data_IF_122902330237
#
_entry.id   IF_122902330237
#
_cell.length_a   1.000
_cell.length_b   1.000
_cell.length_c   1.000
_cell.angle_alpha   90.00
_cell.angle_beta   90.00
_cell.angle_gamma   90.00
#
_symmetry.space_group_name_H-M   'P 1'
#
loop_
_entity.id
_entity.type
_entity.pdbx_description
1 polymer ?
#
# COMPACT_ATOMS: atom_id res chain seq x y z
N UNK A 1 18.23 -11.08 -4.84
CA UNK A 1 17.47 -10.51 -4.46
C UNK A 1 18.47 -10.03 -2.78
N UNK A 2 18.78 -8.28 -3.04
CA UNK A 2 20.02 -7.63 -1.99
C UNK A 2 18.78 -7.41 -0.70
N UNK A 3 19.45 -7.76 0.19
CA UNK A 3 19.24 -7.05 2.01
C UNK A 3 18.51 -5.37 1.01
N UNK A 4 18.03 -4.66 1.85
CA UNK A 4 17.59 -3.34 1.53
C UNK A 4 17.30 -2.59 3.47
N UNK A 5 17.71 -1.83 3.39
CA UNK A 5 17.86 -0.61 4.83
C UNK A 5 16.37 -0.22 4.35
N UNK A 6 15.41 -0.67 5.60
CA UNK A 6 13.87 -0.07 5.24
C UNK A 6 14.02 0.50 6.76
N UNK A 7 13.01 1.93 6.65
CA UNK A 7 12.91 2.75 7.24
C UNK A 7 11.10 2.66 7.91
N UNK A 8 10.97 2.57 9.48
CA UNK A 8 9.65 3.01 9.91
C UNK A 8 9.78 4.22 10.96
N UNK A 9 8.68 4.96 10.62
CA UNK A 9 8.20 6.28 11.50
C UNK A 9 7.15 6.05 12.26
N UNK A 10 7.47 6.44 13.61
CA UNK A 10 6.49 6.37 14.52
C UNK A 10 6.48 7.55 15.56
N UNK A 11 6.04 8.41 16.33
CA UNK A 11 6.01 8.86 17.79
C UNK A 11 5.82 8.21 18.81
N UNK A 12 6.55 8.38 19.56
CA UNK A 12 6.00 7.67 21.12
C UNK A 12 7.30 7.79 22.37
N UNK A 13 6.92 6.91 23.52
CA UNK A 13 7.86 6.58 24.42
C UNK A 13 9.11 5.94 23.50
N UNK A 14 10.51 5.94 23.76
CA UNK A 14 11.22 5.13 23.38
C UNK A 14 11.46 3.85 23.88
N UNK A 15 11.07 4.21 25.13
CA UNK A 15 11.26 3.10 25.97
C UNK A 15 10.03 1.39 25.46
N UNK A 16 8.82 1.95 25.48
CA UNK A 16 7.71 1.63 24.91
C UNK A 16 7.66 0.87 23.29
N UNK A 17 8.26 1.84 22.69
CA UNK A 17 8.74 1.70 21.42
C UNK A 17 9.55 0.06 21.77
N UNK A 18 10.70 0.20 21.95
CA UNK A 18 11.90 -0.55 22.22
C UNK A 18 10.95 -2.50 22.90
N UNK A 19 10.41 -1.98 23.77
CA UNK A 19 9.84 -3.22 24.08
C UNK A 19 8.88 -3.81 22.96
N UNK A 20 7.82 -3.20 22.35
CA UNK A 20 7.10 -3.52 21.21
C UNK A 20 7.88 -3.92 19.68
N UNK A 21 9.17 -3.58 19.85
CA UNK A 21 9.84 -4.10 18.82
C UNK A 21 11.05 -5.00 18.93
N UNK A 22 10.49 -5.24 20.56
CA UNK A 22 11.93 -6.58 20.71
C UNK A 22 11.55 -7.76 20.26
N UNK A 23 10.45 -8.41 19.96
CA UNK A 23 10.16 -9.22 19.10
C UNK A 23 10.25 -9.36 17.68
N UNK A 24 10.45 -8.26 17.11
CA UNK A 24 10.83 -7.39 15.73
C UNK A 24 8.87 -6.95 15.07
N UNK A 25 9.11 -6.02 13.91
CA UNK A 25 8.15 -5.54 13.38
C UNK A 25 6.94 -6.47 13.27
N UNK A 26 5.76 -6.67 12.80
CA UNK A 26 4.64 -7.13 12.70
C UNK A 26 3.53 -6.80 11.54
N UNK A 27 2.64 -6.71 10.67
CA UNK A 27 1.83 -6.38 10.09
C UNK A 27 0.45 -5.75 10.84
N UNK A 28 0.29 -6.47 12.03
CA UNK A 28 -0.83 -6.67 13.25
C UNK A 28 -0.13 -5.92 13.91
N UNK A 29 0.75 -4.73 14.29
CA UNK A 29 1.23 -4.41 15.15
C UNK A 29 1.02 -2.77 15.20
N UNK A 30 0.59 -2.41 14.03
CA UNK A 30 -0.45 -1.45 13.45
C UNK A 30 -1.73 -1.03 13.75
N UNK A 31 -1.83 -0.28 14.27
CA UNK A 31 -3.45 0.11 14.97
C UNK A 31 -3.96 0.84 13.68
N UNK A 32 -3.27 1.67 12.97
CA UNK A 32 -3.68 2.31 11.89
C UNK A 32 -3.90 4.25 12.62
N UNK A 33 -3.11 4.67 13.45
CA UNK A 33 -3.59 6.01 13.28
C UNK A 33 -3.04 6.48 11.86
N UNK A 34 -4.14 6.59 11.06
CA UNK A 34 -3.58 7.67 9.91
C UNK A 34 -3.01 7.02 8.48
N UNK A 35 -2.83 5.63 8.54
CA UNK A 35 -2.34 5.14 7.30
C UNK A 35 -3.42 3.99 6.95
N UNK A 36 -4.27 3.21 7.87
CA UNK A 36 -4.84 2.07 7.54
C UNK A 36 -4.23 1.34 8.31
N UNK A 37 -4.89 0.35 8.43
CA UNK A 37 -4.37 -1.10 9.24
C UNK A 37 -3.11 -1.83 8.59
N UNK A 38 -2.14 -1.83 9.28
CA UNK A 38 -0.78 -2.41 8.23
C UNK A 38 0.40 -1.73 8.49
N UNK A 39 1.36 -2.68 8.41
CA UNK A 39 3.05 -2.34 9.01
C UNK A 39 3.56 -1.74 7.73
N UNK A 40 3.99 -0.68 7.79
CA UNK A 40 4.33 0.44 6.70
C UNK A 40 5.89 0.73 6.93
N UNK A 41 6.50 0.45 5.60
CA UNK A 41 8.05 1.24 5.79
C UNK A 41 8.69 2.11 4.70
N UNK A 42 9.25 2.84 4.79
CA UNK A 42 10.23 3.81 3.75
C UNK A 42 11.29 3.07 3.20
N UNK A 43 11.56 3.10 1.77
CA UNK A 43 12.87 2.87 1.43
C UNK A 43 13.93 3.69 1.60
N UNK A 44 13.48 4.93 1.96
CA UNK A 44 14.93 5.77 1.93
C UNK A 44 14.28 6.38 3.96
N UNK A 45 15.33 7.20 3.85
CA UNK A 45 14.86 7.68 5.70
C UNK A 45 14.42 9.05 5.41
N UNK A 46 14.65 9.77 4.50
CA UNK A 46 14.13 11.06 4.20
C UNK A 46 12.15 11.47 4.12
N UNK A 47 12.27 9.96 3.16
CA UNK A 47 10.23 10.13 3.25
C UNK A 47 10.11 9.84 4.81
N UNK A 48 10.69 9.02 5.65
CA UNK A 48 10.14 8.70 6.59
C UNK A 48 10.07 9.63 7.74
N UNK A 49 11.18 10.79 7.70
CA UNK A 49 11.09 11.89 8.24
C UNK A 49 10.33 12.88 7.80
N UNK A 50 10.07 13.43 6.60
CA UNK A 50 9.16 13.86 5.94
C UNK A 50 6.85 12.91 6.54
N UNK A 51 7.18 11.65 7.01
CA UNK A 51 6.03 11.11 7.40
C UNK A 51 6.13 11.65 8.80
N UNK A 52 6.81 11.61 9.72
CA UNK A 52 6.76 12.65 11.06
C UNK A 52 6.88 13.32 10.99
N UNK A 53 6.89 13.63 10.12
CA UNK A 53 5.97 15.32 9.93
C UNK A 53 4.63 15.75 10.14
N UNK A 54 4.18 14.57 9.40
CA UNK A 54 2.89 14.51 8.93
C UNK A 54 2.28 14.20 10.44
N UNK A 55 3.19 12.81 10.92
CA UNK A 55 2.17 12.30 12.30
C UNK A 55 2.26 13.56 12.99
N UNK A 56 3.13 14.42 13.29
CA UNK A 56 2.85 15.62 14.34
C UNK A 56 1.91 16.21 13.44
N UNK A 57 1.66 16.79 12.30
CA UNK A 57 0.42 17.91 11.82
C UNK A 57 -0.96 16.65 11.99
N UNK A 58 -0.94 15.35 11.84
CA UNK A 58 -1.96 14.87 12.68
C UNK A 58 -1.96 14.50 14.19
N UNK A 59 -1.77 15.26 14.62
CA UNK A 59 -1.44 15.25 16.44
C UNK A 59 -0.88 14.33 16.85
N UNK A 60 -0.78 13.61 16.63
CA UNK A 60 0.25 11.77 16.94
C UNK A 60 1.29 12.90 17.86
N UNK A 61 1.53 12.56 19.38
CA UNK A 61 2.44 12.38 20.27
C UNK A 61 3.82 12.27 20.39
N UNK A 62 4.70 12.44 20.94
CA UNK A 62 5.68 11.83 21.45
C UNK A 62 7.08 12.39 20.74
N UNK A 63 8.32 11.48 21.11
CA UNK A 63 9.45 11.34 20.47
C UNK A 63 9.29 10.94 18.82
N UNK A 64 9.91 11.22 18.18
CA UNK A 64 10.25 10.68 16.89
C UNK A 64 11.39 9.78 17.01
N UNK A 65 10.44 8.60 16.79
CA UNK A 65 11.46 7.71 16.65
C UNK A 65 11.65 7.03 15.01
N UNK A 66 12.69 6.39 14.17
CA UNK A 66 12.99 5.66 13.35
C UNK A 66 13.67 4.25 13.19
N UNK A 67 12.62 3.28 12.93
CA UNK A 67 12.91 2.01 13.37
C UNK A 67 13.90 1.30 12.03
N UNK A 68 14.87 0.95 12.05
CA UNK A 68 15.53 0.60 11.05
C UNK A 68 15.54 -0.70 11.32
N UNK A 69 15.52 -1.42 9.74
CA UNK A 69 14.66 -2.55 9.19
C UNK A 69 15.88 -3.08 8.02
N UNK A 70 16.12 -4.30 8.40
CA UNK A 70 17.10 -4.81 7.12
C UNK A 70 16.31 -6.10 6.31
N UNK A 71 15.52 -6.08 5.49
CA UNK A 71 14.78 -7.17 5.03
C UNK A 71 15.27 -7.29 3.54
N UNK A 72 14.60 -8.34 2.81
CA UNK A 72 14.57 -9.18 1.35
C UNK A 72 13.01 -8.45 1.40
N UNK A 73 13.33 -7.96 0.03
CA UNK A 73 11.84 -7.60 -0.55
C UNK A 73 10.99 -8.78 -1.02
N UNK A 74 11.05 -9.79 -0.32
CA UNK A 74 10.06 -10.87 -1.16
C UNK A 74 8.66 -10.56 -1.79
N UNK A 75 7.78 -10.46 -2.48
CA UNK A 75 6.89 -10.02 -3.19
C UNK A 75 5.61 -11.09 -2.67
N UNK A 76 5.49 -12.15 -2.10
CA UNK A 76 5.10 -13.06 -1.15
C UNK A 76 4.52 -11.87 0.54
N UNK A 77 5.40 -11.23 1.06
CA UNK A 77 5.66 -10.83 2.03
C UNK A 77 5.44 -9.18 2.10
N UNK A 78 5.73 -8.70 0.74
CA UNK A 78 5.46 -7.40 0.81
C UNK A 78 5.02 -6.72 -0.09
N UNK A 79 4.34 -5.46 -0.32
CA UNK A 79 3.39 -4.86 -1.51
C UNK A 79 3.58 -3.48 -1.19
N UNK A 80 3.50 -2.60 -2.42
CA UNK A 80 3.36 -1.40 -2.13
C UNK A 80 2.49 -0.46 -1.77
N UNK A 81 2.92 0.98 -1.31
CA UNK A 81 1.29 1.65 -0.52
C UNK A 81 0.82 2.05 -1.65
N UNK A 82 -0.45 1.19 -2.27
CA UNK A 82 -1.39 1.82 -3.62
C UNK A 82 -1.41 3.18 -3.22
N UNK A 83 -2.11 3.83 -2.01
CA UNK A 83 -2.49 4.68 -1.92
C UNK A 83 -1.30 6.04 -2.38
N UNK A 84 -0.13 6.12 -1.93
CA UNK A 84 0.86 7.05 -2.43
C UNK A 84 1.61 6.25 -4.08
N UNK A 85 1.24 5.23 -4.21
CA UNK A 85 1.96 4.27 -5.56
C UNK A 85 0.59 3.75 -6.65
N UNK A 86 -0.17 5.29 -6.83
CA UNK A 86 -1.46 4.41 -7.55
C UNK A 86 -1.42 4.44 -8.85
N UNK A 87 -0.18 5.13 -9.87
CA UNK A 87 0.20 5.07 -10.93
C UNK A 87 0.87 3.61 -11.15
N UNK A 88 1.57 2.63 -10.21
CA UNK A 88 1.68 1.17 -10.39
C UNK A 88 0.47 0.15 -10.67
N UNK A 89 -0.32 0.50 -9.68
CA UNK A 89 -1.68 0.07 -9.64
C UNK A 89 -2.65 0.03 -10.99
N UNK A 90 -3.09 1.50 -11.33
CA UNK A 90 -3.34 1.37 -12.18
C UNK A 90 -2.97 1.45 -13.46
N UNK A 91 -1.40 1.24 -13.51
CA UNK A 91 -0.97 0.64 -15.11
C UNK A 91 -0.83 -0.46 -14.96
N UNK A 92 -0.72 -1.39 -14.41
CA UNK A 92 -1.05 -2.57 -13.98
C UNK A 92 -2.82 -3.04 -14.44
N UNK A 93 -3.48 -2.35 -13.84
CA UNK A 93 -4.85 -2.68 -14.01
C UNK A 93 -5.47 -2.85 -15.57
N UNK A 94 -4.85 -1.14 -16.14
CA UNK A 94 -4.79 -0.87 -17.76
C UNK A 94 -3.81 -1.97 -18.72
N UNK A 95 -2.98 -2.68 -18.23
CA UNK A 95 -1.99 -3.56 -19.02
C UNK A 95 -2.68 -5.10 -18.97
N UNK A 96 -3.49 -4.88 -17.76
CA UNK A 96 -3.87 -6.28 -17.72
C UNK A 96 -5.18 -6.51 -17.28
N UNK A 97 -5.74 -6.01 -18.07
CA UNK A 97 -7.46 -5.33 -18.41
C UNK A 97 -8.26 -6.80 -18.38
N UNK A 98 -8.02 -7.72 -19.01
CA UNK A 98 -8.53 -9.24 -18.96
C UNK A 98 -8.43 -9.30 -18.15
N UNK A 99 -7.78 -9.49 -16.74
CA UNK A 99 -7.33 -10.03 -16.03
C UNK A 99 -8.58 -9.42 -14.71
N UNK A 100 -8.76 -8.47 -14.87
CA UNK A 100 -9.68 -7.46 -13.95
C UNK A 100 -11.09 -8.55 -14.77
N UNK A 101 -11.09 -8.44 -15.99
CA UNK A 101 -12.88 -8.50 -16.37
C UNK A 101 -13.06 -10.00 -16.19
N UNK A 102 -12.50 -10.94 -15.41
CA UNK A 102 -12.18 -11.71 -15.02
C UNK A 102 -12.84 -12.06 -13.82
N UNK A 103 -12.58 -10.94 -13.23
CA UNK A 103 -13.55 -10.65 -11.56
C UNK A 103 -15.13 -10.98 -11.66
N UNK A 104 -15.84 -12.00 -11.08
CA UNK A 104 -17.57 -11.66 -11.24
C UNK A 104 -17.80 -10.46 -10.87
N UNK A 105 -18.67 -9.68 -11.70
CA UNK A 105 -19.37 -8.89 -11.40
C UNK A 105 -19.93 -9.02 -9.75
N UNK A 106 -19.69 -7.53 -9.13
CA UNK A 106 -20.50 -7.72 -7.59
C UNK A 106 -19.60 -7.62 -6.55
N UNK A 107 -18.41 -8.62 -6.90
CA UNK A 107 -17.69 -9.21 -5.78
C UNK A 107 -16.67 -8.29 -4.94
N UNK A 108 -15.80 -6.72 -5.53
CA UNK A 108 -15.53 -6.27 -5.15
C UNK A 108 -16.19 -5.06 -4.82
N UNK A 109 -16.68 -4.80 -3.85
CA UNK A 109 -17.49 -3.82 -2.92
C UNK A 109 -16.73 -2.96 -2.61
N UNK A 110 -17.09 -1.78 -3.09
CA UNK A 110 -16.51 -0.11 -2.84
C UNK A 110 -17.36 0.59 -2.14
N UNK A 111 -17.18 1.89 -1.53
CA UNK A 111 -18.32 3.09 -1.25
C UNK A 111 -18.93 3.80 -2.16
N UNK A 112 -18.57 3.38 -3.40
CA UNK A 112 -18.40 3.78 -5.16
C UNK A 112 -19.83 3.04 -5.12
N UNK A 113 -19.94 1.14 -4.72
CA UNK A 113 -20.82 0.37 -5.14
C UNK A 113 -20.09 -0.66 -5.58
N UNK A 114 -20.87 -2.03 -5.68
CA UNK A 114 -20.63 -3.06 -6.30
C UNK A 114 -19.64 -2.60 -7.71
N UNK A 115 -18.31 -3.02 -8.12
CA UNK A 115 -17.80 -3.54 -9.49
C UNK A 115 -18.73 -4.00 -9.78
N UNK A 116 -18.28 -3.60 -11.30
CA UNK A 116 -18.88 -4.55 -12.67
C UNK A 116 -17.69 -4.89 -13.40
N UNK A 117 -16.81 -5.27 -13.07
CA UNK A 117 -15.72 -5.73 -14.24
C UNK A 117 -15.83 -6.02 -15.46
N UNK A 118 -17.03 -6.67 -15.96
CA UNK A 118 -17.38 -7.42 -17.08
C UNK A 118 -17.82 -5.81 -18.13
N UNK A 119 -18.01 -4.28 -17.31
CA UNK A 119 -18.14 -3.49 -18.11
C UNK A 119 -17.36 -2.02 -17.86
N UNK A 120 -16.20 -3.02 -17.29
CA UNK A 120 -15.24 -1.83 -17.35
C UNK A 120 -13.78 -2.34 -18.78
N UNK A 121 -13.93 -0.65 -19.06
CA UNK A 121 -13.10 -0.48 -20.28
C UNK A 121 -12.04 0.40 -20.29
N UNK A 122 -10.95 0.14 -21.52
CA UNK A 122 -10.61 1.08 -21.47
C UNK A 122 -10.69 2.19 -22.45
N UNK A 123 -10.75 3.95 -22.13
CA UNK A 123 -11.70 4.90 -22.63
C UNK A 123 -10.29 5.87 -22.78
N UNK A 124 -10.50 6.68 -23.65
CA UNK A 124 -8.90 8.43 -23.83
C UNK A 124 -7.92 8.07 -22.84
N UNK A 125 -7.32 6.68 -22.33
CA UNK A 125 -5.95 6.76 -22.24
C UNK A 125 -6.54 6.39 -20.47
N UNK A 126 -7.65 6.42 -20.49
CA UNK A 126 -8.02 6.05 -18.74
C UNK A 126 -8.87 4.53 -18.66
N UNK A 127 -8.46 3.89 -17.66
CA UNK A 127 -9.99 3.01 -17.09
C UNK A 127 -11.35 3.07 -16.64
N UNK A 128 -12.05 2.88 -17.20
CA UNK A 128 -12.94 3.35 -17.02
C UNK A 128 -14.26 1.88 -16.44
N UNK A 129 -14.18 2.51 -14.58
CA UNK A 129 -14.34 1.58 -14.15
C UNK A 129 -16.33 1.33 -13.87
N UNK A 130 -17.06 0.56 -14.24
CA UNK A 130 -18.25 0.64 -13.53
C UNK A 130 -19.30 -0.39 -12.29
N UNK A 131 -20.00 0.90 -12.05
CA UNK A 131 -20.32 -0.05 -10.58
C UNK A 131 -21.91 0.32 -10.41
N UNK A 132 -22.68 -0.80 -10.34
CA UNK A 132 -23.68 -0.84 -9.78
C UNK A 132 -24.02 -0.01 -8.39
N UNK A 133 -25.09 0.55 -8.10
CA UNK A 133 -25.48 1.35 -7.35
C UNK A 133 -27.06 1.21 -6.50
N UNK A 134 -27.17 -0.22 -7.30
CA UNK A 134 -28.75 -0.84 -6.85
C UNK A 134 -29.50 -0.15 -7.82
N UNK A 135 -29.73 1.36 -8.11
CA UNK A 135 -30.99 1.70 -9.11
C UNK A 135 -30.13 2.45 -10.12
N UNK A 136 -29.17 2.66 -10.27
CA UNK A 136 -28.42 3.13 -11.49
C UNK A 136 -27.25 2.19 -11.80
N UNK A 137 -26.25 2.68 -13.22
CA UNK A 137 -24.56 2.00 -12.80
C UNK A 137 -24.18 3.75 -12.88
N UNK A 138 -23.34 3.57 -11.93
CA UNK A 138 -21.76 4.67 -12.29
C UNK A 138 -20.88 4.14 -12.92
N UNK A 139 -20.09 5.42 -12.97
CA UNK A 139 -18.49 5.34 -13.90
C UNK A 139 -18.09 6.27 -13.12
N UNK A 140 -16.67 5.32 -13.09
CA UNK A 140 -15.10 6.19 -12.58
C UNK A 140 -14.06 6.16 -13.76
N UNK A 141 -13.76 6.77 -14.06
CA UNK A 141 -12.57 6.94 -14.84
C UNK A 141 -10.79 7.44 -14.15
N UNK A 142 -10.01 6.37 -14.07
CA UNK A 142 -8.79 6.48 -13.90
C UNK A 142 -7.45 6.50 -14.54
N UNK A 143 -6.52 7.55 -15.04
CA UNK A 143 -6.06 7.57 -15.60
C UNK A 143 -4.53 6.25 -15.65
N UNK A 144 -3.85 5.95 -16.25
CA UNK A 144 -2.57 5.07 -16.35
C UNK A 144 -1.76 5.81 -15.46
N UNK A 145 -1.28 6.83 -15.81
CA UNK A 145 -0.61 7.66 -14.79
C UNK A 145 -1.31 8.63 -13.85
N UNK A 146 -1.82 8.05 -12.79
CA UNK A 146 -2.56 8.64 -11.44
C UNK A 146 -1.60 9.24 -10.81
N UNK A 147 -1.76 10.29 -10.01
CA UNK A 147 -1.38 10.56 -9.02
C UNK A 147 -1.35 10.19 -7.94
N UNK A 148 -0.72 10.78 -6.81
CA UNK A 148 -0.62 10.31 -5.70
C UNK A 148 -2.24 11.25 -5.08
N UNK A 149 -2.81 10.55 -3.42
CA UNK A 149 -3.92 11.76 -3.18
C UNK A 149 -5.24 11.46 -3.46
N UNK A 150 -5.80 10.52 -4.33
CA UNK A 150 -6.78 10.28 -4.81
C UNK A 150 -7.63 9.64 -4.35
N UNK A 151 -8.06 9.66 -2.83
CA UNK A 151 -9.02 9.30 -1.87
C UNK A 151 -9.60 7.89 -2.33
N UNK A 152 -10.66 8.20 -3.62
CA UNK A 152 -11.30 7.51 -4.54
C UNK A 152 -11.03 6.56 -5.66
N UNK A 153 -9.50 6.85 -5.51
CA UNK A 153 -8.53 5.88 -6.93
C UNK A 153 -7.94 4.84 -5.73
N UNK A 154 -7.53 5.31 -4.53
CA UNK A 154 -6.63 4.46 -3.69
C UNK A 154 -7.52 3.42 -3.34
N UNK A 155 -9.02 3.53 -2.72
CA UNK A 155 -9.85 2.99 -2.38
C UNK A 155 -10.06 1.38 -3.17
N UNK A 156 -10.19 1.84 -4.63
CA UNK A 156 -11.19 1.32 -5.55
C UNK A 156 -9.79 0.44 -6.16
N UNK A 157 -8.43 0.95 -6.51
CA UNK A 157 -7.38 0.13 -6.35
C UNK A 157 -6.70 -0.96 -5.39
N UNK A 158 -6.97 -0.46 -3.92
CA UNK A 158 -6.56 -1.32 -3.15
C UNK A 158 -7.52 -2.76 -2.93
N UNK A 159 -8.92 -2.52 -3.47
CA UNK A 159 -10.11 -3.73 -3.08
C UNK A 159 -9.92 -4.49 -4.41
N UNK A 160 -9.46 -3.83 -5.34
CA UNK A 160 -9.29 -4.73 -6.94
C UNK A 160 -7.91 -5.33 -6.67
N UNK A 161 -6.91 -5.03 -6.13
CA UNK A 161 -5.49 -5.60 -6.11
C UNK A 161 -5.73 -6.69 -5.11
N UNK A 162 -6.17 -6.61 -3.91
CA UNK A 162 -6.51 -7.75 -2.65
C UNK A 162 -7.30 -8.81 -3.43
N UNK A 163 -8.38 -8.26 -3.90
CA UNK A 163 -9.20 -9.37 -4.80
C UNK A 163 -8.30 -10.18 -5.77
N UNK A 164 -7.76 -9.72 -6.86
CA UNK A 164 -6.73 -10.34 -7.97
C UNK A 164 -5.70 -11.19 -7.29
N UNK A 165 -5.01 -10.51 -5.94
CA UNK A 165 -4.20 -11.04 -5.30
C UNK A 165 -4.94 -12.38 -4.65
N UNK A 166 -6.03 -12.92 -4.53
CA UNK A 166 -6.29 -14.13 -3.95
C UNK A 166 -6.61 -14.77 -5.37
N UNK A 167 -7.38 -14.34 -6.22
CA UNK A 167 -7.55 -15.19 -7.20
C UNK A 167 -6.65 -15.14 -8.26
N UNK A 168 -5.27 -14.31 -8.70
CA UNK A 168 -4.24 -14.58 -9.39
C UNK A 168 -2.94 -14.43 -9.10
N UNK A 169 -2.41 -15.26 -8.05
CA UNK A 169 -1.50 -14.98 -6.89
C UNK A 169 -0.02 -14.98 -7.44
N UNK A 170 -0.05 -15.71 -8.33
CA UNK A 170 1.27 -15.94 -9.81
C UNK A 170 0.72 -14.94 -10.46
N UNK A 171 0.34 -14.38 -10.81
CA UNK A 171 0.36 -12.46 -11.98
C UNK A 171 0.71 -11.61 -10.72
N UNK A 172 0.54 -11.63 -9.27
CA UNK A 172 0.34 -11.09 -8.94
C UNK A 172 2.13 -10.64 -8.18
N UNK A 173 2.36 -11.77 -8.13
CA UNK A 173 4.23 -12.43 -7.46
C UNK A 173 4.70 -11.63 -8.66
N UNK A 174 4.22 -12.02 -9.81
CA UNK A 174 5.31 -11.79 -11.00
C UNK A 174 5.22 -10.28 -10.84
N UNK A 175 4.19 -9.11 -10.75
CA UNK A 175 3.97 -8.08 -10.73
C UNK A 175 4.36 -7.24 -9.63
N UNK A 176 4.20 -7.85 -8.61
CA UNK A 176 5.29 -7.07 -7.38
C UNK A 176 6.57 -7.17 -7.63
N UNK A 177 7.08 -7.84 -7.72
CA UNK A 177 8.47 -8.36 -8.37
C UNK A 177 8.76 -6.82 -8.94
N UNK A 178 8.09 -6.96 -10.08
CA UNK A 178 8.25 -5.61 -11.14
C UNK A 178 8.31 -4.25 -10.29
N UNK A 179 7.21 -4.21 -9.40
CA UNK A 179 6.79 -2.62 -8.67
C UNK A 179 7.93 -3.00 -8.05
N UNK A 180 8.84 -3.79 -6.95
CA UNK A 180 9.74 -3.73 -5.50
C UNK A 180 11.35 -3.60 -6.46
N UNK A 181 11.37 -3.85 -7.65
CA UNK A 181 12.35 -3.33 -8.06
C UNK A 181 12.34 -2.29 -8.71
N UNK A 182 11.74 -1.80 -8.86
CA UNK A 182 11.72 0.04 -9.03
C UNK A 182 12.45 1.07 -7.88
N UNK A 183 13.20 1.83 -8.20
CA UNK A 183 13.69 2.73 -7.41
C UNK A 183 12.38 3.73 -7.06
N UNK A 184 11.07 4.58 -7.83
CA UNK A 184 10.34 4.81 -7.44
C UNK A 184 9.41 4.87 -6.60
N UNK A 185 9.21 3.55 -6.25
CA UNK A 185 8.83 2.66 -4.75
C UNK A 185 9.07 2.99 -3.44
N UNK A 186 8.65 3.98 -2.79
CA UNK A 186 9.69 4.86 -1.89
C UNK A 186 8.50 3.91 -0.69
N UNK A 187 7.28 3.90 -0.69
CA UNK A 187 6.56 2.93 0.63
C UNK A 187 6.02 1.93 0.83
N UNK A 188 6.21 0.86 1.24
CA UNK A 188 5.82 -0.44 0.92
C UNK A 188 5.33 -0.75 2.24
N UNK A 189 4.25 -1.77 2.04
CA UNK A 189 3.15 -2.29 3.28
C UNK A 189 3.77 -3.66 3.44
N UNK A 190 4.15 -3.90 4.35
CA UNK A 190 4.48 -5.51 5.23
C UNK A 190 2.95 -6.23 5.57
N UNK A 191 3.60 -7.40 4.66
CA UNK A 191 2.06 -8.61 4.36
C UNK A 191 2.54 -9.39 4.99
N UNK A 192 3.47 -9.64 5.56
CA UNK A 192 4.22 -11.02 6.06
C UNK A 192 3.85 -11.71 7.81
N UNK A 193 3.88 -12.27 7.77
CA UNK A 193 3.74 -13.44 9.09
C UNK A 193 4.85 -13.62 9.76
N UNK A 194 5.69 -13.89 9.39
CA UNK A 194 7.03 -13.47 10.39
C UNK A 194 7.61 -12.01 10.59
N UNK A 195 7.65 -11.81 11.80
CA UNK A 195 8.40 -10.66 12.46
C UNK A 195 9.81 -10.54 11.57
N UNK A 196 9.82 -8.77 11.59
CA UNK A 196 10.87 -8.32 10.68
C UNK A 196 11.87 -8.23 11.86
N UNK A 197 12.94 -8.17 11.58
CA UNK A 197 14.33 -8.30 12.55
C UNK A 197 14.34 -6.80 12.52
N UNK A 198 14.55 -6.41 13.38
CA UNK A 198 14.94 -4.85 14.08
C UNK A 198 16.26 -4.86 14.04
N UNK A 199 16.88 -3.86 13.65
CA UNK A 199 17.84 -3.91 13.49
C UNK A 199 18.42 -2.64 14.79
N UNK A 200 17.86 -1.46 14.38
CA UNK A 200 18.53 -0.87 15.94
C UNK A 200 16.66 0.53 15.45
N UNK A 201 17.23 1.22 16.54
CA UNK A 201 15.36 2.41 16.96
C UNK A 201 16.61 3.33 17.13
N UNK A 202 16.43 5.20 16.53
CA UNK A 202 16.97 6.18 16.43
C UNK A 202 15.76 6.73 16.79
N UNK A 203 16.08 7.46 18.03
CA UNK A 203 15.32 8.52 19.05
C UNK A 203 15.76 9.73 17.94
N UNK A 204 15.09 11.26 17.53
CA UNK A 204 15.15 12.16 16.91
C UNK A 204 15.27 13.04 17.75
N UNK A 205 16.78 13.43 18.45
CA UNK A 205 16.75 15.05 18.94
C UNK A 205 15.91 16.21 18.63
N UNK A 206 15.31 17.11 18.81
CA UNK A 206 14.85 18.17 18.44
C UNK A 206 16.25 19.19 18.29
#
# INVERSE_FOLDING_TARGET
MNIETLYHALRGNPGEAAESFREGARSDLSDGNGQGRGFYVWRNRDYALEHLSFLEESGIQGDPIIVHLNSYLNPGEWDIDHELHPSFSASFLYDNLNFLRQIPDGQVKTERGRLLPSKTRISNGSIVFAFDRGRSIGTFAMRRQTQGGHIGAAEILGRVIEYMQSTFPGKMIETKREWLSSPDVVALAYRGKTPLPVERLETLQD
#
